data_IF_057496541259
#
_entry.id   IF_057496541259
#
_cell.length_a   1.000
_cell.length_b   1.000
_cell.length_c   1.000
_cell.angle_alpha   90.00
_cell.angle_beta   90.00
_cell.angle_gamma   90.00
#
_symmetry.space_group_name_H-M   'P 1'
#
loop_
_entity.id
_entity.type
_entity.pdbx_description
1 polymer ?
#
# COMPACT_ATOMS: atom_id res chain seq x y z
N UNK A 1 3.28 -11.32 -1.18
CA UNK A 1 4.25 -12.04 -2.23
C UNK A 1 3.45 -11.77 -3.55
N UNK A 2 4.32 -12.55 -4.37
CA UNK A 2 3.76 -12.88 -6.05
C UNK A 2 2.35 -13.75 -5.33
N UNK A 3 0.97 -13.64 -6.23
CA UNK A 3 -0.32 -14.28 -5.90
C UNK A 3 -0.84 -13.86 -5.13
N UNK A 4 -0.39 -12.65 -3.92
CA UNK A 4 -1.12 -12.54 -3.07
C UNK A 4 -2.37 -11.34 -2.84
N UNK A 5 -3.60 -10.87 -2.45
CA UNK A 5 -3.86 -9.86 -2.22
C UNK A 5 -3.33 -8.63 -1.47
N UNK A 6 -3.42 -7.06 -2.02
CA UNK A 6 -3.16 -5.94 -1.21
C UNK A 6 -3.94 -5.13 -1.08
N UNK A 7 -3.91 -4.91 0.06
CA UNK A 7 -5.34 -3.78 0.22
C UNK A 7 -4.64 -2.29 1.30
N UNK A 8 -4.64 -1.16 0.23
CA UNK A 8 -4.47 0.32 1.00
C UNK A 8 -5.78 0.93 1.50
N UNK A 9 -5.62 1.32 2.92
CA UNK A 9 -6.51 2.20 3.47
C UNK A 9 -6.74 3.41 3.33
N UNK A 10 -6.67 4.55 3.19
CA UNK A 10 -6.69 6.15 2.68
C UNK A 10 -7.33 6.54 3.80
N UNK A 11 -6.76 6.70 5.39
CA UNK A 11 -7.35 7.78 5.99
C UNK A 11 -7.15 9.28 6.48
N UNK A 12 -7.95 9.91 5.88
CA UNK A 12 -7.66 11.46 5.69
C UNK A 12 -8.36 12.54 6.64
N UNK A 13 -7.22 13.24 7.82
CA UNK A 13 -8.02 14.08 8.27
C UNK A 13 -7.70 15.58 8.24
N UNK A 14 -8.82 16.33 8.42
CA UNK A 14 -8.63 17.76 7.89
C UNK A 14 -9.70 18.71 8.30
N UNK A 15 -9.96 19.52 8.16
CA UNK A 15 -10.22 20.79 8.68
C UNK A 15 -10.78 21.87 7.85
N UNK A 16 -11.96 21.89 6.63
CA UNK A 16 -13.22 20.97 7.10
C UNK A 16 -12.81 19.93 6.59
N UNK A 17 -13.30 18.46 7.24
CA UNK A 17 -13.29 17.07 6.50
C UNK A 17 -12.95 16.70 5.36
N UNK A 18 -12.03 16.36 4.36
CA UNK A 18 -11.36 15.40 2.75
C UNK A 18 -13.02 14.98 2.55
N UNK A 19 -13.74 15.70 1.84
CA UNK A 19 -14.95 15.35 0.87
C UNK A 19 -14.94 14.02 -0.24
N UNK A 20 -12.98 14.42 -0.69
CA UNK A 20 -13.03 13.27 -1.97
C UNK A 20 -11.77 12.87 -1.07
N UNK A 21 -11.26 11.58 -1.62
CA UNK A 21 -10.27 11.02 -1.67
C UNK A 21 -10.21 10.04 -2.64
N UNK A 22 -9.40 9.53 -2.96
CA UNK A 22 -8.98 9.23 -4.73
C UNK A 22 -6.77 8.47 -4.49
N UNK A 23 -7.11 7.53 -5.03
CA UNK A 23 -5.93 6.96 -5.31
C UNK A 23 -5.41 6.75 -6.65
N UNK A 24 -4.20 7.18 -6.92
CA UNK A 24 -3.21 7.60 -8.19
C UNK A 24 -1.97 6.60 -8.25
N UNK A 25 -1.28 6.02 -8.92
CA UNK A 25 0.13 5.64 -9.14
C UNK A 25 0.79 6.89 -9.39
N UNK A 26 1.98 6.52 -8.74
CA UNK A 26 2.87 7.79 -9.35
C UNK A 26 4.05 7.31 -10.62
N UNK A 27 3.82 8.16 -11.52
CA UNK A 27 4.80 8.16 -12.89
C UNK A 27 3.96 7.12 -13.37
N UNK A 28 2.63 6.45 -13.18
CA UNK A 28 2.70 5.31 -14.15
C UNK A 28 1.01 5.43 -13.75
N UNK A 29 0.73 4.57 -15.11
CA UNK A 29 -1.12 4.06 -14.60
C UNK A 29 -1.62 3.08 -14.09
N UNK A 30 -3.11 3.35 -13.30
CA UNK A 30 -3.00 2.26 -12.40
C UNK A 30 -3.34 0.67 -13.25
N UNK A 31 -2.59 -0.18 -12.20
CA UNK A 31 -2.94 -1.49 -12.61
C UNK A 31 -4.49 -1.62 -13.19
N UNK A 32 -4.69 -2.43 -14.15
CA UNK A 32 -5.40 -2.86 -14.71
C UNK A 32 -6.79 -3.63 -13.70
N UNK A 33 -6.38 -4.12 -12.95
CA UNK A 33 -6.69 -5.21 -11.78
C UNK A 33 -7.00 -4.64 -10.65
N UNK A 34 -6.32 -3.26 -10.41
CA UNK A 34 -6.68 -2.35 -8.98
C UNK A 34 -8.25 -2.20 -9.16
N UNK A 35 -8.58 -2.18 -8.07
CA UNK A 35 -10.32 -2.18 -7.45
C UNK A 35 -10.01 -0.82 -6.44
N UNK A 36 -10.49 0.90 -6.77
CA UNK A 36 -10.88 1.63 -6.12
C UNK A 36 -12.35 1.68 -5.54
N UNK A 37 -12.58 1.68 -4.65
CA UNK A 37 -13.69 1.82 -3.46
C UNK A 37 -13.39 2.71 -2.15
N UNK A 38 -13.41 3.72 -2.79
CA UNK A 38 -14.15 4.98 -1.40
C UNK A 38 -12.80 5.09 -1.48
N UNK A 39 -12.15 5.34 -0.21
CA UNK A 39 -10.92 5.89 0.46
C UNK A 39 -9.77 4.10 0.44
N UNK A 40 -10.22 3.59 -0.22
CA UNK A 40 -10.02 1.60 -0.15
C UNK A 40 -9.37 1.41 -1.77
N UNK A 41 -8.24 1.18 -1.55
CA UNK A 41 -7.07 0.57 -3.40
C UNK A 41 -7.22 -1.25 -2.95
N UNK A 42 -7.57 -1.69 -3.42
CA UNK A 42 -7.56 -3.14 -3.57
C UNK A 42 -6.80 -3.73 -5.09
N UNK A 43 -5.63 -4.54 -4.62
CA UNK A 43 -4.46 -5.10 -6.21
C UNK A 43 -4.86 -6.62 -5.36
N UNK A 44 -5.45 -7.44 -6.24
CA UNK A 44 -5.63 -8.96 -6.26
C UNK A 44 -4.56 -9.78 -7.28
N UNK A 45 -3.96 -10.93 -6.69
CA UNK A 45 -2.70 -11.63 -7.54
C UNK A 45 -1.61 -11.16 -8.02
N UNK A 46 -1.07 -10.06 -6.89
CA UNK A 46 -0.02 -9.34 -6.87
C UNK A 46 1.14 -10.09 -7.81
N UNK A 47 1.89 -8.79 -8.55
CA UNK A 47 3.13 -9.40 -9.49
C UNK A 47 4.19 -8.49 -9.64
N UNK A 48 5.19 -8.72 -10.07
CA UNK A 48 6.24 -7.57 -10.03
C UNK A 48 5.84 -6.34 -10.51
N UNK A 49 4.97 -6.77 -11.52
CA UNK A 49 4.85 -5.56 -12.07
C UNK A 49 3.90 -4.05 -11.80
N UNK A 50 3.19 -5.01 -10.26
CA UNK A 50 2.55 -3.97 -9.46
C UNK A 50 3.29 -3.16 -8.35
N UNK A 51 4.93 -3.69 -8.66
CA UNK A 51 5.70 -2.61 -7.93
C UNK A 51 5.90 -0.87 -8.35
N UNK A 52 5.75 -0.50 -7.50
CA UNK A 52 5.31 1.11 -7.61
C UNK A 52 5.09 2.14 -6.34
N UNK A 53 4.97 3.10 -6.71
CA UNK A 53 4.44 4.10 -5.56
C UNK A 53 2.95 4.29 -5.96
N UNK A 54 2.21 3.84 -4.74
CA UNK A 54 0.63 4.43 -4.79
C UNK A 54 0.60 5.86 -3.89
N UNK A 55 -0.40 6.63 -4.56
CA UNK A 55 -0.37 7.63 -3.72
C UNK A 55 -2.15 7.93 -3.92
N UNK A 56 -2.07 8.42 -2.17
CA UNK A 56 -3.71 8.72 -1.96
C UNK A 56 -3.71 10.08 -2.00
N UNK A 57 -4.72 11.04 -2.87
CA UNK A 57 -4.72 12.26 -2.70
C UNK A 57 -6.33 12.02 -1.68
N UNK A 58 -6.09 13.47 -1.01
CA UNK A 58 -7.27 13.82 -0.05
C UNK A 58 -7.73 15.11 -0.48
N UNK A 59 -9.17 15.87 -0.88
CA UNK A 59 -9.22 16.90 -1.07
C UNK A 59 -10.04 17.84 -0.28
N UNK A 60 -10.18 18.82 -0.38
CA UNK A 60 -11.71 19.43 0.83
C UNK A 60 -11.23 21.13 0.31
N UNK A 61 -12.51 21.71 0.50
CA UNK A 61 -12.46 23.48 0.11
C UNK A 61 -11.35 24.18 0.10
N UNK A 62 -10.18 24.19 1.25
CA UNK A 62 -9.19 24.23 1.59
C UNK A 62 -8.17 24.06 0.36
N UNK A 63 -7.51 22.95 0.19
CA UNK A 63 -6.70 22.85 -0.90
C UNK A 63 -7.21 20.98 -0.90
N UNK A 64 -5.82 20.72 -1.11
CA UNK A 64 -5.68 19.05 -1.45
C UNK A 64 -4.05 18.55 -0.83
N UNK A 65 -4.18 17.36 -0.19
CA UNK A 65 -3.11 16.64 0.33
C UNK A 65 -2.71 15.25 0.12
N UNK A 66 -1.51 14.63 -0.33
CA UNK A 66 -1.08 13.47 -0.48
C UNK A 66 -0.11 12.84 0.56
N UNK A 67 -0.15 11.34 0.49
CA UNK A 67 0.87 10.68 0.94
C UNK A 67 0.59 9.17 0.25
N UNK A 68 2.34 8.66 0.17
CA UNK A 68 3.13 7.86 -0.89
C UNK A 68 2.96 6.84 -0.06
N UNK A 69 2.64 5.56 -0.69
CA UNK A 69 3.29 4.68 -0.06
C UNK A 69 3.75 3.55 -1.57
N UNK A 70 4.80 2.95 -1.27
CA UNK A 70 5.65 2.18 -2.03
C UNK A 70 5.52 0.48 -1.47
N UNK A 71 5.43 -0.28 -2.57
CA UNK A 71 4.74 -1.42 -3.13
C UNK A 71 5.89 -1.70 -3.53
N UNK A 72 6.25 -2.80 -2.97
CA UNK A 72 7.52 -3.89 -2.92
C UNK A 72 6.80 -5.69 -3.57
N UNK A 73 6.86 -5.99 -4.56
CA UNK A 73 6.24 -7.34 -4.32
C UNK A 73 7.51 -8.25 -5.03
N UNK A 74 7.67 -9.15 -3.25
CA UNK A 74 8.71 -10.24 -3.74
C UNK A 74 8.24 -11.13 -4.16
N UNK A 75 9.01 -12.12 -5.01
CA UNK A 75 8.94 -13.64 -5.34
C UNK A 75 9.11 -14.65 -4.13
N UNK A 76 7.88 -15.20 -3.56
CA UNK A 76 8.64 -16.09 -2.42
C UNK A 76 9.59 -17.57 -2.96
N UNK A 77 9.44 -17.45 -4.32
CA UNK A 77 10.39 -18.75 -4.51
C UNK A 77 12.08 -18.38 -4.81
N UNK A 78 11.69 -16.99 -4.67
CA UNK A 78 13.85 -16.35 -5.01
C UNK A 78 14.15 -16.27 -3.66
N UNK A 79 13.82 -16.34 -2.80
CA UNK A 79 14.42 -16.09 -1.56
C UNK A 79 14.50 -17.60 -0.64
N UNK A 80 14.18 -18.39 -1.70
CA UNK A 80 14.58 -20.31 -1.61
C UNK A 80 15.51 -20.68 -2.08
N UNK A 81 16.20 -20.04 -3.34
CA UNK A 81 17.08 -20.83 -3.92
C UNK A 81 18.49 -19.97 -3.54
N UNK A 82 19.28 -20.96 -2.30
CA UNK A 82 19.95 -20.07 -1.62
C UNK A 82 20.39 -21.51 -0.36
N UNK A 83 19.17 -21.70 -0.31
CA UNK A 83 19.53 -22.97 0.92
C UNK A 83 19.37 -24.57 0.75
N UNK A 84 20.65 -24.96 -0.18
CA UNK A 84 21.12 -26.53 -0.57
C UNK A 84 21.84 -26.78 0.63
N UNK A 85 20.72 -27.52 2.19
CA UNK A 85 21.94 -28.47 3.31
C UNK A 85 22.03 -27.92 4.47
N UNK A 86 20.73 -27.67 5.24
CA UNK A 86 21.45 -27.91 6.38
C UNK A 86 19.89 -28.38 7.09
N UNK A 87 19.84 -29.98 7.54
CA UNK A 87 19.94 -30.78 8.17
C UNK A 87 19.12 -30.62 9.58
N UNK A 88 18.38 -31.30 9.59
CA UNK A 88 17.34 -31.03 10.66
C UNK A 88 17.17 -30.45 11.85
N UNK A 89 16.24 -29.70 11.75
CA UNK A 89 16.03 -28.75 13.55
C UNK A 89 14.96 -27.56 13.15
N UNK A 90 13.94 -27.90 13.97
CA UNK A 90 13.09 -27.21 14.49
C UNK A 90 12.66 -25.98 13.70
N UNK A 91 11.83 -25.68 13.01
CA UNK A 91 11.31 -24.05 12.97
C UNK A 91 10.44 -24.37 14.35
N UNK A 92 11.27 -23.05 15.10
CA UNK A 92 10.41 -22.65 16.45
C UNK A 92 10.14 -20.77 15.82
N UNK A 93 8.65 -20.32 15.19
CA UNK A 93 8.55 -19.28 15.23
C UNK A 93 9.11 -18.59 13.96
N UNK A 94 7.96 -18.87 12.84
CA UNK A 94 7.90 -17.90 11.71
C UNK A 94 6.60 -17.39 11.42
N UNK A 95 6.31 -16.18 11.93
CA UNK A 95 5.01 -15.02 11.67
C UNK A 95 5.63 -14.23 10.66
N UNK A 96 5.57 -14.41 9.79
CA UNK A 96 4.81 -12.70 9.13
C UNK A 96 3.06 -13.01 7.89
N UNK A 97 2.03 -12.86 8.21
CA UNK A 97 1.24 -13.07 7.32
C UNK A 97 1.04 -11.35 6.20
N UNK A 98 0.76 -11.36 5.09
CA UNK A 98 -0.51 -12.23 4.66
C UNK A 98 -1.36 -10.77 4.00
N UNK A 99 -2.14 -11.53 3.11
CA UNK A 99 -3.03 -10.46 2.81
C UNK A 99 -3.46 -9.10 3.83
N UNK A 100 -3.38 -8.31 4.25
CA UNK A 100 -3.33 -7.42 5.29
C UNK A 100 -3.74 -6.05 4.85
N UNK A 101 -4.77 -5.55 5.45
CA UNK A 101 -4.94 -4.01 5.47
C UNK A 101 -4.02 -3.07 5.64
N UNK A 102 -3.15 -1.83 4.86
CA UNK A 102 -2.46 -1.25 5.13
C UNK A 102 -3.02 0.46 5.60
N UNK A 103 -2.73 0.86 6.35
CA UNK A 103 -3.22 2.48 6.56
C UNK A 103 -1.99 3.48 5.71
N UNK A 104 -2.79 4.30 5.01
CA UNK A 104 -1.99 5.22 4.49
C UNK A 104 -2.87 6.78 5.84
N UNK A 105 -1.64 7.16 6.02
CA UNK A 105 -2.68 8.08 7.23
C UNK A 105 -1.78 9.70 6.49
N UNK A 106 -3.23 10.97 6.03
CA UNK A 106 -2.69 11.88 5.40
C UNK A 106 -3.53 12.94 6.86
N UNK A 107 -2.48 13.80 7.18
CA UNK A 107 -2.22 14.62 8.40
C UNK A 107 -2.50 16.00 7.63
N UNK A 108 -3.03 17.20 8.11
CA UNK A 108 -3.03 18.34 7.29
C UNK A 108 -2.47 18.68 8.44
N UNK A 109 -1.27 19.40 8.11
CA UNK A 109 -0.01 19.99 8.75
C UNK A 109 -0.84 21.40 8.55
N UNK A 110 -1.60 21.80 9.01
CA UNK A 110 -1.75 23.56 9.24
C UNK A 110 -0.63 23.58 10.41
N UNK A 111 0.49 24.03 10.12
CA UNK A 111 1.58 24.63 10.79
C UNK A 111 1.06 26.07 11.71
N UNK A 112 1.38 26.62 12.93
CA UNK A 112 0.88 27.32 13.21
C UNK A 112 0.83 28.62 12.56
N UNK A 113 -0.64 29.57 12.94
CA UNK A 113 -0.54 30.75 12.70
C UNK A 113 -0.06 31.88 13.12
N UNK A 114 1.44 31.59 12.01
CA UNK A 114 2.21 33.02 12.84
C UNK A 114 2.10 34.26 12.02
#
# INVERSE_FOLDING_TARGET
WEGDAFELTCEAIGKPQPVMVTWVRVDDEMPQHAVLSGPNLFINNLNKTDNGTYRCEASNIVGKAHSDYMLYVYDSRAGEEGSIRAVDHAVIGGVVAGGGVRHAVLAHHSGPLL
#
